data_IF_851615017805
#
_entry.id   IF_851615017805
#
_cell.length_a   1.000
_cell.length_b   1.000
_cell.length_c   1.000
_cell.angle_alpha   90.00
_cell.angle_beta   90.00
_cell.angle_gamma   90.00
#
_symmetry.space_group_name_H-M   'P 1'
#
loop_
_entity.id
_entity.type
_entity.pdbx_description
1 polymer ?
#
# COMPACT_ATOMS: atom_id res chain seq x y z
N UNK A 1 -1.29 -8.33 22.10
CA UNK A 1 -1.51 -7.43 22.61
C UNK A 1 -1.60 -6.12 21.78
N UNK A 2 -0.96 -5.67 21.00
CA UNK A 2 -1.27 -4.97 19.77
C UNK A 2 -2.43 -5.19 19.20
N UNK A 3 -2.89 -5.83 18.62
CA UNK A 3 -3.94 -6.44 18.24
C UNK A 3 -5.27 -6.41 18.78
N UNK A 4 -4.94 -6.95 19.93
CA UNK A 4 -6.44 -7.13 20.96
C UNK A 4 -6.73 -5.19 21.52
N UNK A 5 -5.74 -4.44 21.68
CA UNK A 5 -6.21 -3.14 21.87
C UNK A 5 -6.92 -2.46 20.70
N UNK A 6 -6.34 -2.94 19.72
CA UNK A 6 -7.24 -2.25 18.39
C UNK A 6 -8.26 -3.09 18.06
N UNK A 7 -8.53 -3.97 18.73
CA UNK A 7 -9.74 -4.66 18.49
C UNK A 7 -11.06 -4.16 19.93
N UNK A 8 -9.99 -3.92 20.82
CA UNK A 8 -10.82 -3.25 21.79
C UNK A 8 -11.70 -1.90 21.77
N UNK A 9 -10.79 -0.99 21.05
CA UNK A 9 -10.97 -0.10 20.21
C UNK A 9 -12.32 -0.16 19.02
N UNK A 10 -11.61 -1.05 18.21
CA UNK A 10 -12.91 -1.01 17.28
C UNK A 10 -14.42 -1.34 17.80
N UNK A 11 -14.21 -2.28 19.07
CA UNK A 11 -15.62 -2.59 19.62
C UNK A 11 -16.22 -1.61 20.15
N UNK A 12 -15.52 -0.53 20.37
CA UNK A 12 -16.04 0.23 21.31
C UNK A 12 -17.05 1.52 20.17
N UNK A 13 -16.70 1.12 19.08
CA UNK A 13 -17.01 2.58 17.98
C UNK A 13 -17.06 1.57 16.47
N UNK A 14 -17.71 0.17 16.58
CA UNK A 14 -17.79 -0.33 15.12
C UNK A 14 -18.41 0.12 14.12
N UNK A 15 -19.03 1.63 14.12
CA UNK A 15 -19.84 2.24 13.07
C UNK A 15 -18.34 2.96 12.41
N UNK A 16 -17.20 2.90 13.08
CA UNK A 16 -16.33 4.10 13.03
C UNK A 16 -15.04 3.58 12.83
N UNK A 17 -14.52 2.39 13.07
CA UNK A 17 -13.46 1.78 13.12
C UNK A 17 -13.18 0.54 11.92
N UNK A 18 -12.41 -0.04 11.85
CA UNK A 18 -12.00 -1.16 11.02
C UNK A 18 -10.32 -1.23 11.55
N UNK A 19 -10.28 -2.26 11.33
CA UNK A 19 -8.65 -2.70 12.05
C UNK A 19 -8.00 -3.67 10.35
N UNK A 20 -6.58 -3.28 10.63
CA UNK A 20 -5.63 -3.92 10.10
C UNK A 20 -4.29 -4.56 11.21
N UNK A 21 -4.09 -5.57 10.94
CA UNK A 21 -3.37 -6.22 11.88
C UNK A 21 -1.78 -5.94 11.82
N UNK A 22 -1.32 -5.42 12.96
CA UNK A 22 0.57 -5.56 13.23
C UNK A 22 0.93 -6.84 13.03
N UNK A 23 1.83 -7.30 12.16
CA UNK A 23 2.23 -8.79 12.01
C UNK A 23 3.87 -8.68 12.55
N UNK A 24 3.96 -9.83 13.52
CA UNK A 24 5.68 -9.98 13.95
C UNK A 24 6.57 -10.74 12.51
N UNK A 25 6.73 -9.60 11.80
CA UNK A 25 7.12 -9.81 10.43
C UNK A 25 8.72 -10.84 10.45
N UNK A 26 9.55 -10.56 11.67
CA UNK A 26 10.25 -11.16 12.04
C UNK A 26 10.45 -12.56 12.22
N UNK A 27 9.10 -12.83 12.44
CA UNK A 27 8.43 -14.52 11.87
C UNK A 27 7.69 -14.97 11.16
N UNK A 28 7.93 -14.81 9.91
CA UNK A 28 6.64 -14.97 8.61
C UNK A 28 5.79 -15.89 8.68
N UNK A 29 6.00 -17.21 9.36
CA UNK A 29 4.85 -18.11 9.86
C UNK A 29 4.02 -17.65 11.08
N UNK A 30 4.76 -17.52 12.13
CA UNK A 30 3.59 -16.43 13.05
C UNK A 30 2.73 -15.56 12.81
N UNK A 31 3.63 -14.60 11.71
CA UNK A 31 2.84 -13.47 11.68
C UNK A 31 1.58 -14.29 10.42
N UNK A 32 1.72 -14.87 9.90
CA UNK A 32 0.33 -15.43 8.46
C UNK A 32 -0.68 -16.02 9.85
N UNK A 33 0.21 -16.50 11.16
CA UNK A 33 -1.08 -16.97 12.38
C UNK A 33 -1.64 -16.32 12.57
N UNK A 34 -0.87 -15.34 12.80
CA UNK A 34 -1.52 -14.37 13.47
C UNK A 34 -2.99 -13.04 12.45
N UNK A 35 -2.06 -13.26 11.41
CA UNK A 35 -3.12 -12.37 10.06
C UNK A 35 -4.41 -13.20 10.42
N UNK A 36 -4.38 -14.53 10.27
CA UNK A 36 -5.63 -15.78 10.39
C UNK A 36 -6.33 -15.24 11.59
N UNK A 37 -5.45 -15.08 13.04
CA UNK A 37 -6.33 -14.95 14.17
C UNK A 37 -7.06 -13.47 14.30
N UNK A 38 -6.61 -12.49 13.25
CA UNK A 38 -6.72 -11.41 13.53
C UNK A 38 -8.06 -11.09 12.73
N UNK A 39 -7.97 -11.92 11.45
CA UNK A 39 -9.17 -11.60 10.62
C UNK A 39 -10.34 -12.12 10.87
N UNK A 40 -10.02 -13.64 10.94
CA UNK A 40 -10.90 -14.83 11.81
C UNK A 40 -11.59 -14.38 13.21
N UNK A 41 -10.73 -14.15 13.98
CA UNK A 41 -11.27 -13.73 15.74
C UNK A 41 -11.33 -12.10 16.33
N UNK A 42 -10.65 -10.93 15.65
CA UNK A 42 -10.90 -9.80 15.69
C UNK A 42 -11.56 -8.63 14.52
N UNK A 43 -11.81 -9.71 13.50
CA UNK A 43 -13.06 -9.27 12.83
C UNK A 43 -12.04 -7.86 11.72
N UNK A 44 -10.68 -8.27 12.21
CA UNK A 44 -10.13 -7.51 11.21
C UNK A 44 -9.93 -7.22 9.58
N UNK A 45 -10.09 -6.64 8.94
CA UNK A 45 -9.55 -6.37 7.10
C UNK A 45 -8.71 -6.81 6.28
N UNK A 46 -7.77 -6.86 7.11
CA UNK A 46 -6.62 -7.15 6.60
C UNK A 46 -5.23 -7.14 7.49
N UNK A 47 -3.98 -6.80 7.07
CA UNK A 47 -2.91 -6.46 7.61
C UNK A 47 -2.62 -5.09 7.35
N UNK A 48 -1.48 -4.17 7.75
CA UNK A 48 -0.20 -3.41 7.68
C UNK A 48 1.14 -3.98 7.69
N UNK A 49 1.78 -3.57 6.79
CA UNK A 49 3.47 -3.89 7.59
C UNK A 49 4.00 -2.54 6.77
N UNK A 50 4.98 -2.15 7.36
CA UNK A 50 5.95 -1.36 7.01
C UNK A 50 7.36 -1.79 7.03
N UNK A 51 7.79 -1.07 5.51
CA UNK A 51 9.06 -1.40 4.85
C UNK A 51 9.45 -3.03 4.54
N UNK A 52 11.08 -3.02 4.88
CA UNK A 52 11.81 -4.44 4.86
C UNK A 52 11.32 -4.61 6.44
N UNK A 53 12.14 -5.86 6.74
CA UNK A 53 11.83 -6.29 7.91
C UNK A 53 13.16 -7.07 8.16
N UNK A 54 14.24 -6.62 9.15
CA UNK A 54 15.67 -6.64 9.32
C UNK A 54 16.46 -6.45 7.61
N UNK A 55 16.13 -5.37 7.53
CA UNK A 55 16.87 -5.05 6.17
C UNK A 55 16.14 -6.44 4.87
N UNK A 56 15.26 -6.93 4.78
CA UNK A 56 14.85 -7.92 3.79
C UNK A 56 13.47 -7.64 2.84
N UNK A 57 13.03 -6.98 1.97
CA UNK A 57 11.87 -6.73 1.74
C UNK A 57 11.43 -8.32 1.54
N UNK A 58 10.00 -7.65 1.42
CA UNK A 58 8.81 -8.60 0.96
C UNK A 58 8.23 -9.52 0.30
N UNK A 59 9.10 -9.35 -0.57
CA UNK A 59 9.16 -10.41 -2.03
C UNK A 59 9.61 -11.28 -1.84
N UNK A 60 10.99 -11.76 -0.62
CA UNK A 60 11.80 -12.35 -0.25
C UNK A 60 10.49 -14.06 -0.07
N UNK A 61 11.13 -14.87 0.00
CA UNK A 61 10.23 -16.15 0.14
C UNK A 61 9.59 -16.57 1.11
N UNK A 62 10.78 -16.54 2.12
CA UNK A 62 10.32 -16.45 3.30
C UNK A 62 8.83 -15.49 4.23
N UNK A 63 8.25 -14.84 3.33
CA UNK A 63 7.26 -13.84 3.91
C UNK A 63 6.03 -13.96 2.96
N UNK A 64 6.03 -15.10 1.90
CA UNK A 64 5.13 -15.79 1.20
C UNK A 64 4.10 -16.20 1.91
N UNK A 65 4.46 -17.45 3.07
CA UNK A 65 3.02 -17.75 4.01
C UNK A 65 2.52 -16.72 4.81
N UNK A 66 2.67 -15.65 4.22
CA UNK A 66 1.77 -14.48 5.05
C UNK A 66 0.97 -13.62 3.56
N UNK A 67 1.49 -14.32 2.17
CA UNK A 67 0.54 -13.96 1.03
C UNK A 67 -0.15 -15.02 0.85
N UNK A 68 0.04 -16.28 1.34
CA UNK A 68 -0.59 -17.16 0.96
C UNK A 68 -1.76 -17.22 1.62
N UNK A 69 -1.83 -16.87 3.20
CA UNK A 69 -3.03 -16.57 4.39
C UNK A 69 -3.62 -15.58 3.69
N UNK A 70 -3.06 -14.27 3.18
CA UNK A 70 -3.86 -12.63 2.74
C UNK A 70 -4.65 -13.84 1.96
N UNK A 71 -4.13 -14.12 0.91
CA UNK A 71 -5.00 -14.63 0.36
C UNK A 71 -5.98 -15.72 0.09
N UNK A 72 -5.94 -16.68 1.13
CA UNK A 72 -6.87 -17.63 1.38
C UNK A 72 -8.08 -17.11 2.53
N UNK A 73 -7.90 -15.64 2.91
CA UNK A 73 -8.37 -15.18 3.67
C UNK A 73 -9.25 -14.01 2.83
N UNK A 74 -8.85 -13.90 1.54
CA UNK A 74 -9.65 -12.96 0.73
C UNK A 74 -9.10 -11.20 0.96
N UNK A 75 -8.43 -10.99 2.03
CA UNK A 75 -7.97 -9.67 2.61
C UNK A 75 -6.43 -9.10 1.95
N UNK A 76 -6.46 -7.71 1.59
CA UNK A 76 -5.49 -7.45 1.20
C UNK A 76 -4.25 -6.89 2.40
N UNK A 77 -2.92 -6.70 1.70
CA UNK A 77 -1.82 -6.25 2.66
C UNK A 77 -1.61 -4.87 2.14
N UNK A 78 -1.76 -4.05 3.03
CA UNK A 78 -0.97 -2.45 3.31
C UNK A 78 0.16 -2.20 3.15
N UNK A 79 1.34 -2.15 2.52
CA UNK A 79 2.73 -1.78 2.34
C UNK A 79 2.47 -0.29 2.40
N UNK A 80 3.21 -0.37 4.15
CA UNK A 80 3.13 1.27 4.43
C UNK A 80 4.39 1.69 4.20
N UNK A 81 5.10 2.70 3.76
CA UNK A 81 6.55 3.37 3.97
C UNK A 81 7.20 3.26 5.19
N UNK A 82 8.45 3.23 5.05
CA UNK A 82 9.60 3.31 6.11
C UNK A 82 10.96 3.80 5.71
N UNK A 83 11.53 4.10 6.49
CA UNK A 83 13.06 4.90 5.94
C UNK A 83 14.06 3.80 5.15
N UNK A 84 14.45 4.51 3.80
CA UNK A 84 15.31 3.76 3.35
C UNK A 84 16.53 3.22 4.06
N UNK A 85 17.20 2.24 3.86
CA UNK A 85 18.31 1.13 4.53
C UNK A 85 19.35 2.31 4.49
N UNK A 86 20.07 2.21 5.84
CA UNK A 86 21.40 3.18 5.78
C UNK A 86 21.73 3.37 4.65
N UNK A 87 22.64 2.13 3.74
CA UNK A 87 22.94 2.28 3.01
C UNK A 87 22.42 3.28 1.72
N UNK A 88 21.53 3.23 1.68
CA UNK A 88 20.64 4.28 0.53
C UNK A 88 20.58 5.49 1.21
N UNK A 89 20.42 5.26 2.20
CA UNK A 89 20.41 6.88 3.10
C UNK A 89 21.53 7.55 3.08
N UNK A 90 22.92 6.83 3.18
CA UNK A 90 24.40 7.71 3.07
C UNK A 90 24.51 7.63 1.92
N UNK A 91 24.35 6.91 0.53
CA UNK A 91 24.71 7.06 -0.57
C UNK A 91 23.56 8.82 -1.46
N UNK A 92 22.34 8.61 -0.99
CA UNK A 92 21.44 9.46 -1.60
C UNK A 92 20.85 10.77 -1.02
N UNK A 93 21.06 10.81 -0.26
CA UNK A 93 20.23 11.64 0.93
C UNK A 93 21.07 12.55 2.42
N UNK A 94 22.28 11.78 2.45
CA UNK A 94 23.39 12.44 3.32
C UNK A 94 23.74 13.91 3.75
N UNK A 95 23.71 14.41 2.55
CA UNK A 95 24.56 15.50 2.01
C UNK A 95 23.14 17.09 2.52
N UNK A 96 21.55 16.00 2.50
CA UNK A 96 20.82 17.46 2.72
C UNK A 96 20.06 17.00 4.00
N UNK A 97 20.53 15.83 4.80
CA UNK A 97 19.49 16.02 6.02
C UNK A 97 19.64 16.49 7.12
N UNK A 98 20.69 17.30 7.60
CA UNK A 98 21.01 18.26 8.31
C UNK A 98 19.95 19.28 8.32
N UNK A 99 19.76 19.60 7.27
CA UNK A 99 18.82 20.77 6.46
C UNK A 99 17.80 20.36 6.30
N UNK A 100 17.32 19.07 5.66
CA UNK A 100 16.05 18.90 5.17
C UNK A 100 15.87 17.10 5.64
N UNK A 101 15.84 16.97 7.33
CA UNK A 101 15.61 15.71 7.43
C UNK A 101 14.27 14.97 6.85
N UNK A 102 13.24 15.64 6.87
CA UNK A 102 11.98 14.92 5.98
C UNK A 102 12.46 14.47 4.88
N UNK A 103 12.91 14.95 3.61
CA UNK A 103 14.12 13.85 2.75
C UNK A 103 13.74 12.17 2.53
N UNK A 104 14.68 11.85 3.79
CA UNK A 104 14.76 10.44 4.01
C UNK A 104 13.34 9.65 4.50
N UNK A 105 12.43 10.89 4.82
CA UNK A 105 10.23 10.21 4.98
C UNK A 105 9.51 10.70 4.13
N UNK A 106 8.70 11.37 4.61
CA UNK A 106 7.46 11.60 4.10
C UNK A 106 7.51 12.44 2.26
N UNK A 107 8.51 13.11 2.78
CA UNK A 107 9.07 14.12 1.36
C UNK A 107 9.82 13.45 -0.08
N UNK A 108 10.21 12.34 0.36
CA UNK A 108 11.13 11.26 -0.84
C UNK A 108 11.30 9.94 -0.25
N UNK A 109 12.03 9.76 0.34
CA UNK A 109 12.56 8.54 1.06
C UNK A 109 11.57 7.52 1.16
N UNK A 110 10.36 7.99 1.88
CA UNK A 110 9.35 6.95 1.87
C UNK A 110 8.65 6.38 0.70
N UNK A 111 8.57 7.80 -0.77
CA UNK A 111 8.24 6.86 -1.43
C UNK A 111 9.25 5.76 -2.39
N UNK A 112 10.58 6.29 -2.57
CA UNK A 112 11.62 5.23 -3.35
C UNK A 112 11.51 4.14 -2.36
N UNK A 113 11.44 3.86 -1.40
CA UNK A 113 11.68 2.55 -0.75
C UNK A 113 10.25 2.13 -1.11
N UNK A 114 9.12 2.22 -0.86
CA UNK A 114 7.61 1.84 -0.83
C UNK A 114 7.40 1.10 -2.61
N UNK A 115 7.83 2.14 -3.06
CA UNK A 115 7.72 1.99 -4.70
C UNK A 115 8.55 0.54 -5.02
N UNK A 116 9.89 0.95 -4.77
CA UNK A 116 11.07 -0.20 -4.97
C UNK A 116 10.21 -1.66 -4.70
N UNK A 117 9.78 -1.84 -3.45
CA UNK A 117 8.96 -2.69 -2.49
C UNK A 117 7.73 -3.20 -3.71
N UNK A 118 7.04 -2.33 -4.03
CA UNK A 118 6.12 -2.91 -4.87
C UNK A 118 6.53 -3.34 -6.29
N UNK A 119 7.53 -2.56 -6.53
CA UNK A 119 8.07 -3.44 -8.09
C UNK A 119 8.79 -4.51 -7.37
N UNK A 120 9.45 -4.79 -6.58
CA UNK A 120 10.22 -6.08 -6.52
C UNK A 120 9.11 -7.23 -6.33
N UNK A 121 8.02 -6.81 -5.38
CA UNK A 121 6.77 -8.01 -5.39
C UNK A 121 6.33 -7.92 -6.75
N UNK A 122 6.11 -7.80 -7.63
CA UNK A 122 5.55 -8.14 -8.90
C UNK A 122 6.86 -8.99 -9.40
N UNK A 123 7.94 -8.55 -9.61
CA UNK A 123 9.60 -9.03 -10.26
C UNK A 123 9.32 -10.82 -9.62
N UNK A 124 9.38 -10.55 -8.04
CA UNK A 124 9.42 -11.92 -7.21
C UNK A 124 8.43 -13.14 -7.69
N UNK A 125 7.49 -13.08 -8.55
CA UNK A 125 6.78 -14.25 -8.87
C UNK A 125 5.77 -14.06 -8.37
N UNK A 126 5.55 -13.62 -7.04
CA UNK A 126 4.11 -13.70 -5.70
C UNK A 126 2.51 -13.55 -6.38
N UNK A 127 2.25 -12.53 -7.31
CA UNK A 127 1.11 -12.78 -7.96
C UNK A 127 0.60 -13.97 -8.92
N UNK A 128 2.05 -14.80 -9.63
CA UNK A 128 1.56 -15.73 -10.34
C UNK A 128 1.09 -17.26 -9.76
N UNK A 129 2.18 -17.12 -7.92
CA UNK A 129 2.11 -17.91 -7.18
C UNK A 129 0.48 -17.83 -6.61
N UNK A 130 0.19 -16.27 -6.05
CA UNK A 130 -1.15 -16.16 -5.72
C UNK A 130 -2.00 -15.17 -6.47
N UNK A 131 -2.71 -15.90 -7.17
CA UNK A 131 -3.40 -14.70 -8.30
C UNK A 131 -4.64 -13.86 -7.69
N UNK A 132 -4.85 -14.22 -7.04
CA UNK A 132 -5.68 -13.13 -5.64
C UNK A 132 -5.24 -12.32 -4.48
N UNK A 133 -4.09 -12.59 -4.67
CA UNK A 133 -3.22 -11.27 -3.60
C UNK A 133 -3.36 -10.34 -4.22
N UNK A 134 -3.81 -9.21 -3.03
CA UNK A 134 -4.56 -7.78 -3.31
C UNK A 134 -3.63 -7.08 -2.36
N UNK A 135 -3.09 -6.19 -3.02
CA UNK A 135 -2.07 -5.09 -2.26
C UNK A 135 -2.70 -3.63 -1.96
N UNK A 136 -2.45 -2.93 -1.07
CA UNK A 136 -2.64 -1.53 -0.88
C UNK A 136 -1.15 -0.40 -0.48
N UNK A 137 -1.19 0.28 -1.63
CA UNK A 137 -0.11 1.07 -1.20
C UNK A 137 -0.73 2.77 -1.28
N UNK A 138 0.03 3.56 -0.21
CA UNK A 138 -0.12 4.86 0.34
C UNK A 138 -0.04 6.10 -1.04
N UNK A 139 -0.44 7.27 -0.64
CA UNK A 139 0.65 8.57 -1.29
C UNK A 139 0.51 8.54 -2.55
N UNK A 140 -1.26 8.11 -3.36
CA UNK A 140 -0.87 7.65 -4.59
C UNK A 140 -0.52 6.97 -5.69
N UNK A 141 0.13 5.71 -4.39
CA UNK A 141 0.63 4.67 -5.25
C UNK A 141 2.03 4.54 -5.78
N UNK A 142 2.79 5.39 -4.19
CA UNK A 142 4.19 5.86 -4.50
C UNK A 142 4.53 6.34 -5.75
N UNK A 143 3.94 7.04 -6.43
CA UNK A 143 4.29 7.41 -7.89
C UNK A 143 4.68 6.26 -9.05
N UNK A 144 4.44 5.31 -8.47
CA UNK A 144 3.92 4.06 -9.56
C UNK A 144 3.06 4.03 -10.90
N UNK A 145 1.95 4.59 -10.25
CA UNK A 145 0.93 5.18 -11.55
C UNK A 145 1.49 5.88 -12.59
N UNK A 146 2.06 6.61 -12.50
CA UNK A 146 2.96 7.63 -13.25
C UNK A 146 4.21 7.27 -14.35
N UNK A 147 4.91 6.34 -13.12
CA UNK A 147 5.81 4.94 -13.91
C UNK A 147 5.52 3.76 -14.58
N UNK A 148 4.63 3.61 -14.37
CA UNK A 148 3.97 2.25 -14.86
C UNK A 148 4.31 1.55 -16.22
N UNK A 149 4.22 2.61 -16.95
CA UNK A 149 4.14 2.09 -18.43
C UNK A 149 5.42 2.26 -18.92
N UNK A 150 6.72 3.33 -18.31
CA UNK A 150 7.95 2.98 -18.57
C UNK A 150 8.31 1.91 -17.92
N UNK A 151 8.27 1.61 -16.41
CA UNK A 151 8.97 0.56 -16.04
C UNK A 151 8.49 -0.83 -17.05
N UNK A 152 7.26 -1.01 -17.37
CA UNK A 152 6.30 -2.17 -18.24
C UNK A 152 7.45 -2.35 -19.76
N UNK A 153 7.84 -1.44 -20.15
CA UNK A 153 8.55 -0.92 -21.64
C UNK A 153 9.88 -1.08 -21.22
N UNK A 154 10.51 -0.92 -20.39
CA UNK A 154 11.73 -1.41 -20.04
C UNK A 154 12.37 -2.19 -19.50
N UNK A 155 11.12 -3.22 -18.88
CA UNK A 155 11.41 -4.56 -18.47
C UNK A 155 11.54 -5.57 -19.92
N UNK A 156 10.77 -5.06 -20.73
CA UNK A 156 10.43 -6.14 -21.94
C UNK A 156 11.81 -6.13 -23.01
N UNK A 157 12.80 -4.70 -22.66
CA UNK A 157 13.69 -4.94 -23.37
C UNK A 157 14.21 -6.12 -23.42
N UNK A 158 14.98 -7.02 -24.57
CA UNK A 158 15.74 -7.93 -24.30
C UNK A 158 15.25 -9.28 -24.29
N UNK A 159 13.92 -9.25 -23.29
CA UNK A 159 13.30 -9.97 -22.77
C UNK A 159 12.87 -11.27 -23.87
N UNK A 160 12.70 -12.74 -23.64
CA UNK A 160 12.08 -13.67 -24.48
C UNK A 160 10.40 -13.24 -24.75
N UNK A 161 9.99 -12.77 -23.58
CA UNK A 161 8.48 -12.54 -23.44
C UNK A 161 8.02 -11.20 -23.31
N UNK A 162 7.56 -9.90 -23.14
CA UNK A 162 6.93 -8.73 -22.82
C UNK A 162 7.05 -8.78 -21.34
N UNK A 163 7.13 -8.37 -20.91
CA UNK A 163 6.90 -7.87 -18.45
C UNK A 163 5.21 -7.18 -18.88
N UNK A 164 4.84 -8.13 -18.20
CA UNK A 164 3.29 -7.98 -17.74
C UNK A 164 2.80 -6.76 -16.60
N UNK A 165 4.47 -6.44 -15.80
CA UNK A 165 4.64 -5.72 -14.64
C UNK A 165 3.24 -4.32 -14.77
N UNK A 166 2.85 -4.14 -15.65
CA UNK A 166 1.70 -2.86 -15.24
C UNK A 166 0.36 -3.45 -15.98
N UNK A 167 0.41 -4.96 -16.30
CA UNK A 167 -1.39 -5.21 -16.05
C UNK A 167 -1.46 -5.93 -14.81
N UNK A 168 0.05 -6.61 -13.92
CA UNK A 168 0.26 -7.03 -12.62
C UNK A 168 -0.29 -5.77 -11.54
N UNK A 169 0.13 -5.13 -11.89
CA UNK A 169 0.14 -3.43 -10.68
C UNK A 169 -1.27 -3.18 -11.17
N UNK A 170 -1.84 -3.01 -12.29
CA UNK A 170 -3.60 -2.54 -12.43
C UNK A 170 -4.30 -3.77 -11.77
N UNK A 171 -3.94 -4.57 -11.55
CA UNK A 171 -4.97 -5.71 -11.12
C UNK A 171 -4.84 -6.15 -10.03
N UNK A 172 -3.56 -6.35 -9.76
CA UNK A 172 -3.29 -6.56 -7.80
C UNK A 172 -3.27 -5.34 -6.80
N UNK A 173 -2.92 -4.22 -7.30
CA UNK A 173 -3.05 -2.99 -6.28
C UNK A 173 -4.06 -2.21 -6.24
N UNK A 174 -4.23 -1.55 -5.22
CA UNK A 174 -5.22 -0.54 -4.93
C UNK A 174 -4.29 0.51 -4.70
N UNK A 175 -4.42 1.60 -4.53
CA UNK A 175 -3.36 2.64 -3.94
C UNK A 175 -4.83 3.74 -2.98
N UNK A 176 -4.05 4.53 -2.17
CA UNK A 176 -4.65 5.72 -1.39
C UNK A 176 -4.20 7.04 -1.59
N UNK A 177 -5.28 8.38 -1.07
CA UNK A 177 -4.77 9.47 -1.52
C UNK A 177 -4.56 10.04 -0.52
N UNK A 178 -3.10 9.25 0.66
CA UNK A 178 -2.96 9.30 2.11
C UNK A 178 -1.64 10.83 1.65
N UNK A 179 -1.79 11.58 2.61
CA UNK A 179 -1.05 12.20 2.67
C UNK A 179 -1.21 13.16 1.58
N UNK A 180 -1.39 12.81 -0.12
CA UNK A 180 -1.17 13.53 -1.25
C UNK A 180 -2.54 13.90 -1.71
N UNK A 181 -2.98 14.73 -1.42
CA UNK A 181 -4.66 15.76 -1.81
C UNK A 181 -3.84 16.43 -3.71
N UNK A 182 -2.88 15.47 -4.03
CA UNK A 182 -2.65 16.49 -5.67
C UNK A 182 -3.58 16.06 -6.73
N UNK A 183 -4.21 16.96 -7.08
CA UNK A 183 -5.17 16.62 -8.33
C UNK A 183 -4.68 15.99 -9.38
N UNK A 184 -3.77 16.68 -10.20
CA UNK A 184 -3.19 16.00 -11.10
C UNK A 184 -2.26 14.66 -11.32
N UNK A 185 -1.95 14.36 -10.34
CA UNK A 185 -1.59 12.95 -9.28
C UNK A 185 -2.71 12.05 -9.51
N UNK A 186 -4.07 12.56 -8.81
CA UNK A 186 -4.82 11.59 -8.96
C UNK A 186 -5.47 11.39 -9.93
N UNK A 187 -5.90 12.53 -11.22
CA UNK A 187 -6.07 12.28 -12.92
C UNK A 187 -5.53 11.27 -13.06
N UNK A 188 -3.96 11.48 -13.01
CA UNK A 188 -3.19 10.62 -13.82
C UNK A 188 -3.12 8.87 -13.17
N UNK A 189 -3.40 9.01 -12.04
CA UNK A 189 -3.29 7.46 -11.01
C UNK A 189 -5.08 7.08 -11.97
N UNK A 190 -6.15 7.90 -12.35
CA UNK A 190 -7.37 7.02 -12.32
C UNK A 190 -7.27 6.56 -13.80
N UNK A 191 -6.50 7.74 -14.86
CA UNK A 191 -5.67 7.35 -15.75
C UNK A 191 -5.42 5.50 -16.29
N UNK A 192 -4.55 5.65 -15.32
CA UNK A 192 -3.77 4.47 -15.63
C UNK A 192 -4.23 3.08 -15.08
N UNK A 193 -5.03 3.24 -13.85
CA UNK A 193 -5.31 2.19 -12.96
C UNK A 193 -7.22 2.20 -13.00
N UNK A 194 -7.84 2.80 -13.38
CA UNK A 194 -9.17 3.16 -13.33
C UNK A 194 -9.56 3.75 -11.80
N UNK A 195 -10.81 4.30 -11.62
CA UNK A 195 -10.79 5.00 -10.05
C UNK A 195 -11.44 4.06 -9.13
N UNK A 196 -11.64 2.50 -9.89
CA UNK A 196 -12.25 1.29 -8.95
C UNK A 196 -11.11 0.75 -8.06
N UNK A 197 -9.35 1.44 -8.71
CA UNK A 197 -8.41 1.25 -7.72
C UNK A 197 -8.11 2.38 -6.80
N UNK A 198 -8.83 3.19 -6.95
CA UNK A 198 -8.32 4.44 -5.65
C UNK A 198 -9.59 4.41 -4.78
N UNK A 199 -8.42 4.18 -3.05
CA UNK A 199 -9.39 4.61 -2.18
C UNK A 199 -8.90 5.79 -1.24
N UNK A 200 -9.75 6.44 -0.81
CA UNK A 200 -9.64 7.46 0.20
C UNK A 200 -8.78 7.44 1.13
N UNK A 201 -7.39 8.18 1.54
CA UNK A 201 -7.32 8.05 3.08
C UNK A 201 -6.63 9.62 3.03
N UNK A 202 -6.40 9.69 4.77
CA UNK A 202 -5.86 11.04 4.76
C UNK A 202 -4.39 10.69 5.37
N UNK A 203 -3.45 9.66 6.00
CA UNK A 203 -2.72 9.67 6.73
C UNK A 203 -2.96 10.78 8.20
N UNK A 204 -3.60 10.21 9.19
CA UNK A 204 -3.90 11.29 10.23
C UNK A 204 -3.23 10.14 11.38
N UNK A 205 -2.72 10.58 12.28
CA UNK A 205 -2.59 11.70 12.61
C UNK A 205 -1.23 13.16 11.82
N UNK A 206 -0.56 12.08 11.23
CA UNK A 206 0.33 13.07 10.04
C UNK A 206 0.16 14.18 9.69
N UNK A 207 -1.02 13.66 8.94
CA UNK A 207 -1.67 14.50 8.11
C UNK A 207 -3.00 15.22 8.74
N UNK A 208 -3.66 16.37 8.89
CA UNK A 208 -5.05 16.46 9.07
C UNK A 208 -5.80 16.44 8.55
N UNK A 209 -7.07 16.11 8.95
CA UNK A 209 -8.20 15.52 7.97
C UNK A 209 -8.77 16.91 7.04
N UNK A 210 -8.65 18.07 7.24
CA UNK A 210 -9.17 19.04 6.69
C UNK A 210 -8.98 19.11 5.35
N UNK A 211 -7.80 19.32 4.70
CA UNK A 211 -6.91 19.39 3.41
C UNK A 211 -7.19 18.36 2.40
N UNK A 212 -7.63 17.14 3.47
CA UNK A 212 -8.05 16.11 2.16
C UNK A 212 -9.34 16.02 1.64
N UNK A 213 -10.53 16.75 3.10
CA UNK A 213 -11.96 16.29 3.25
C UNK A 213 -12.32 17.62 2.37
N UNK A 214 -11.60 18.65 2.01
CA UNK A 214 -11.46 19.71 1.15
C UNK A 214 -11.28 19.86 -0.24
N UNK A 215 -9.75 19.07 -0.65
CA UNK A 215 -9.92 18.71 -2.00
C UNK A 215 -10.57 17.80 -2.24
N UNK A 216 -10.69 16.68 -1.45
CA UNK A 216 -12.30 15.80 -2.06
C UNK A 216 -13.61 16.23 -2.19
N UNK A 217 -13.78 17.91 -2.08
CA UNK A 217 -15.09 18.56 -2.13
C UNK A 217 -14.82 19.46 -3.77
N UNK A 218 -13.56 19.76 -4.13
CA UNK A 218 -13.58 20.57 -5.02
C UNK A 218 -13.22 19.57 -6.73
N UNK A 219 -12.47 18.12 -6.33
CA UNK A 219 -12.76 17.86 -7.53
C UNK A 219 -13.49 17.56 -8.91
N UNK A 220 -12.88 17.41 -9.83
CA UNK A 220 -13.61 17.71 -11.01
C UNK A 220 -14.03 16.26 -11.73
N UNK A 221 -14.76 15.52 -10.46
CA UNK A 221 -15.26 14.10 -10.74
C UNK A 221 -16.68 14.28 -10.41
N UNK A 222 -17.31 13.12 -11.52
CA UNK A 222 -18.36 12.53 -11.20
C UNK A 222 -18.75 12.39 -9.72
N UNK A 223 -19.99 12.52 -9.83
CA UNK A 223 -20.92 12.28 -8.47
C UNK A 223 -20.04 10.49 -8.00
N UNK A 224 -20.72 9.45 -8.66
CA UNK A 224 -20.42 8.04 -9.26
C UNK A 224 -19.12 8.20 -8.61
N UNK A 225 -18.13 8.46 -9.41
CA UNK A 225 -16.81 8.38 -8.84
C UNK A 225 -16.20 9.10 -7.41
N UNK A 226 -16.87 10.26 -7.31
CA UNK A 226 -16.33 10.69 -6.26
C UNK A 226 -16.69 9.58 -5.18
N UNK A 227 -17.91 8.75 -5.15
CA UNK A 227 -18.11 8.06 -4.30
C UNK A 227 -17.69 6.53 -4.00
N UNK A 228 -16.94 6.51 -5.40
CA UNK A 228 -16.29 5.03 -5.41
C UNK A 228 -14.92 5.54 -4.60
N UNK A 229 -14.35 6.54 -4.88
CA UNK A 229 -13.28 6.35 -4.31
C UNK A 229 -13.38 6.97 -2.88
N UNK A 230 -14.10 7.94 -2.04
CA UNK A 230 -14.84 7.96 -1.04
C UNK A 230 -14.98 6.75 0.81
N UNK A 231 -15.57 6.27 -1.03
CA UNK A 231 -16.22 4.61 0.29
C UNK A 231 -16.75 3.76 -0.41
N UNK A 232 -16.77 3.54 -1.58
CA UNK A 232 -17.27 2.62 -2.35
C UNK A 232 -16.48 1.44 -2.87
N UNK A 233 -15.17 2.14 -2.86
CA UNK A 233 -14.42 0.77 -3.28
C UNK A 233 -13.36 0.24 -2.30
N UNK A 234 -13.60 0.94 -0.61
CA UNK A 234 -13.36 0.27 0.26
C UNK A 234 -14.29 -0.66 1.21
N UNK A 235 -15.25 -0.23 0.54
CA UNK A 235 -16.31 -1.49 1.53
C UNK A 235 -16.53 -2.19 0.17
N UNK A 236 -15.98 -2.43 -0.94
CA UNK A 236 -16.28 -3.55 -1.94
C UNK A 236 -14.53 -4.53 -1.17
N UNK A 237 -13.24 -4.16 -1.24
CA UNK A 237 -12.27 -4.34 -1.11
C UNK A 237 -11.83 -4.95 0.08
N UNK A 238 -12.78 -3.93 1.45
CA UNK A 238 -12.51 -4.43 2.77
C UNK A 238 -13.95 -5.29 3.10
N UNK A 239 -15.24 -5.58 2.40
CA UNK A 239 -16.37 -6.16 2.76
C UNK A 239 -16.50 -5.83 3.93
N UNK A 240 -17.02 -4.17 3.62
CA UNK A 240 -17.76 -3.24 4.86
C UNK A 240 -18.85 -3.11 4.44
#
# INVERSE_FOLDING_TARGET
LANDRLHEAVRAHPDRFAGFAALPTADPKAAADELERAVTRLGFKGAMVHGPTNGVFFDDKRFWPIFERAQALDVPLYIHPSSPVQAVADAYYKDYLDRFPQLLTAAWGYTVETATHGIRMILSGAFEKYPRLKIILGHLGESLPFSAWRINMALSRGADKPSNFRDTFCEHFWITTSGNFSTPALMCSIMEMGVDRILFSVDYPFVPNPPGTKWMADLPLSLEDRTKILSGNTKRLLRM
#
